data_IF_372815337003
#
_entry.id   IF_372815337003
#
_cell.length_a   1.000
_cell.length_b   1.000
_cell.length_c   1.000
_cell.angle_alpha   90.00
_cell.angle_beta   90.00
_cell.angle_gamma   90.00
#
_symmetry.space_group_name_H-M   'P 1'
#
loop_
_entity.id
_entity.type
_entity.pdbx_description
1 polymer ?
#
# COMPACT_ATOMS: atom_id res chain seq x y z
N UNK A 1 -22.46 10.55 -20.50
CA UNK A 1 -22.06 9.37 -20.02
C UNK A 1 -21.82 8.18 -21.18
N UNK A 2 -22.69 7.87 -21.92
CA UNK A 2 -22.62 7.04 -22.83
C UNK A 2 -21.17 7.02 -23.84
N UNK A 3 -21.23 8.19 -24.31
CA UNK A 3 -20.57 8.22 -25.60
C UNK A 3 -18.93 8.56 -25.22
N UNK A 4 -18.81 9.04 -23.49
CA UNK A 4 -17.68 9.40 -22.75
C UNK A 4 -17.29 7.67 -22.79
N UNK A 5 -18.03 6.81 -22.28
CA UNK A 5 -17.49 5.89 -21.57
C UNK A 5 -16.99 4.39 -23.34
N UNK A 6 -18.17 4.55 -24.10
CA UNK A 6 -17.95 4.06 -25.38
C UNK A 6 -16.72 4.89 -25.90
N UNK A 7 -16.40 5.84 -26.14
CA UNK A 7 -14.74 6.30 -26.42
C UNK A 7 -13.56 5.75 -25.80
N UNK A 8 -14.15 5.45 -23.92
CA UNK A 8 -12.83 5.14 -23.22
C UNK A 8 -12.20 3.59 -23.68
N UNK A 9 -13.88 3.06 -23.80
CA UNK A 9 -14.09 1.49 -24.50
C UNK A 9 -12.81 1.51 -25.64
N UNK A 10 -13.51 1.85 -26.74
CA UNK A 10 -12.77 1.89 -28.36
C UNK A 10 -11.64 2.49 -28.43
N UNK A 11 -10.98 3.61 -27.85
CA UNK A 11 -10.06 4.37 -28.31
C UNK A 11 -8.95 3.75 -28.00
N UNK A 12 -8.12 2.83 -27.01
CA UNK A 12 -7.00 2.53 -26.69
C UNK A 12 -7.41 1.07 -26.39
N UNK A 13 -6.33 0.13 -26.22
CA UNK A 13 -6.24 -1.11 -25.49
C UNK A 13 -5.91 -1.10 -24.02
N UNK A 14 -5.49 -0.21 -23.68
CA UNK A 14 -5.08 0.03 -21.78
C UNK A 14 -5.83 1.54 -21.66
N UNK A 15 -7.30 1.69 -22.31
CA UNK A 15 -8.53 2.36 -21.85
C UNK A 15 -8.01 3.60 -21.20
N UNK A 16 -6.87 4.08 -22.16
CA UNK A 16 -6.14 5.43 -21.96
C UNK A 16 -7.31 7.10 -22.15
N UNK A 17 -6.92 7.68 -21.05
CA UNK A 17 -7.95 9.04 -20.91
C UNK A 17 -7.51 9.61 -21.70
N UNK A 18 -6.18 9.91 -22.43
CA UNK A 18 -5.69 10.97 -23.12
C UNK A 18 -6.75 10.88 -24.61
N UNK A 19 -7.40 10.04 -25.10
CA UNK A 19 -7.88 10.33 -26.41
C UNK A 19 -9.49 11.14 -26.54
N UNK A 20 -9.97 10.72 -25.10
CA UNK A 20 -11.19 11.21 -24.72
C UNK A 20 -11.44 12.36 -24.28
N UNK A 21 -10.72 13.24 -24.41
CA UNK A 21 -10.43 14.83 -23.55
C UNK A 21 -11.68 14.98 -23.93
N UNK A 22 -12.35 15.65 -25.34
CA UNK A 22 -13.13 16.04 -25.61
C UNK A 22 -14.63 15.83 -24.77
N UNK A 23 -14.85 14.67 -24.96
CA UNK A 23 -16.02 14.05 -24.35
C UNK A 23 -16.06 14.08 -23.22
N UNK A 24 -15.05 13.41 -22.69
CA UNK A 24 -14.77 13.80 -21.19
C UNK A 24 -15.04 15.67 -20.43
N UNK A 25 -14.71 16.62 -21.49
CA UNK A 25 -15.12 17.77 -20.85
C UNK A 25 -16.43 18.14 -21.11
N UNK A 26 -17.31 17.33 -22.25
CA UNK A 26 -18.79 17.61 -22.09
C UNK A 26 -19.44 16.55 -21.00
N UNK A 27 -18.86 15.71 -20.31
CA UNK A 27 -19.83 14.83 -19.29
C UNK A 27 -19.46 15.67 -18.18
N UNK A 28 -18.29 15.84 -17.98
CA UNK A 28 -17.85 16.78 -16.78
C UNK A 28 -18.69 17.80 -16.79
N UNK A 29 -19.11 18.81 -17.65
CA UNK A 29 -20.07 19.92 -17.46
C UNK A 29 -21.10 19.54 -17.19
N UNK A 30 -21.35 18.23 -18.43
CA UNK A 30 -23.04 17.71 -18.00
C UNK A 30 -23.35 17.46 -16.40
N UNK A 31 -22.43 16.72 -15.33
CA UNK A 31 -22.21 16.61 -14.10
C UNK A 31 -22.04 17.46 -13.19
N UNK A 32 -21.66 18.61 -13.38
CA UNK A 32 -21.96 19.81 -12.93
C UNK A 32 -22.46 20.85 -12.62
N UNK A 33 -23.45 20.74 -14.34
CA UNK A 33 -24.76 21.78 -14.33
C UNK A 33 -25.79 20.55 -13.90
N UNK A 34 -25.84 19.48 -13.62
CA UNK A 34 -27.16 18.18 -13.55
C UNK A 34 -26.85 18.41 -11.78
N UNK A 35 -25.83 17.70 -11.22
CA UNK A 35 -25.54 17.03 -10.02
C UNK A 35 -24.92 17.64 -8.95
N UNK A 36 -24.47 18.79 -9.78
CA UNK A 36 -23.83 20.04 -9.04
C UNK A 36 -22.18 19.48 -8.13
N UNK A 37 -21.72 18.46 -9.16
CA UNK A 37 -20.66 17.51 -8.51
C UNK A 37 -19.54 17.81 -9.88
N UNK A 38 -18.33 18.66 -8.86
CA UNK A 38 -17.41 18.78 -9.51
C UNK A 38 -15.93 17.63 -9.71
N UNK A 39 -15.55 17.66 -11.03
CA UNK A 39 -14.40 16.90 -10.95
C UNK A 39 -13.03 17.26 -10.00
N UNK A 40 -12.48 16.27 -9.13
CA UNK A 40 -11.84 16.54 -8.18
C UNK A 40 -10.64 16.73 -9.15
N UNK A 41 -9.48 17.18 -8.03
CA UNK A 41 -8.27 17.95 -8.84
C UNK A 41 -7.26 16.63 -9.15
N UNK A 42 -6.06 16.82 -9.43
CA UNK A 42 -5.43 15.96 -9.45
C UNK A 42 -4.61 15.79 -7.66
N UNK A 43 -4.41 14.20 -7.70
CA UNK A 43 -4.04 13.57 -6.31
C UNK A 43 -4.96 13.55 -5.25
N UNK A 44 -6.38 14.29 -5.15
CA UNK A 44 -6.89 13.79 -4.71
C UNK A 44 -8.03 12.98 -4.12
N UNK A 45 -7.58 11.75 -4.76
CA UNK A 45 -7.38 9.98 -4.25
C UNK A 45 -6.39 9.61 -4.02
N UNK A 46 -5.37 10.19 -4.01
CA UNK A 46 -4.11 9.76 -3.36
C UNK A 46 -3.86 10.43 -1.88
N UNK A 47 -4.32 11.39 -1.33
CA UNK A 47 -4.38 12.05 -0.12
C UNK A 47 -5.42 10.99 0.98
N UNK A 48 -4.80 10.48 2.08
CA UNK A 48 -4.92 9.83 3.17
C UNK A 48 -6.26 10.38 3.58
N UNK A 49 -7.40 9.28 3.53
CA UNK A 49 -8.58 9.85 4.46
C UNK A 49 -8.95 8.77 5.59
N UNK A 50 -9.08 10.30 6.64
CA UNK A 50 -9.36 9.49 7.79
C UNK A 50 -10.97 8.99 8.20
N UNK A 51 -11.32 7.76 8.20
CA UNK A 51 -12.75 7.17 8.42
C UNK A 51 -13.54 6.92 9.72
N UNK A 52 -14.24 7.91 10.34
CA UNK A 52 -14.62 7.87 11.56
C UNK A 52 -15.75 6.87 11.52
N UNK A 53 -15.44 5.42 11.71
CA UNK A 53 -16.25 4.44 12.09
C UNK A 53 -16.95 3.95 13.49
N UNK A 54 -17.82 3.13 13.88
CA UNK A 54 -18.44 3.12 15.15
C UNK A 54 -18.07 1.52 15.26
N UNK A 55 -17.22 0.69 14.63
CA UNK A 55 -16.80 -0.44 14.51
C UNK A 55 -16.10 -0.67 15.79
N UNK A 56 -15.85 -1.62 16.55
CA UNK A 56 -14.94 -1.85 17.00
C UNK A 56 -13.46 -2.28 16.31
N UNK A 57 -12.17 -1.30 17.05
CA UNK A 57 -10.94 -2.06 16.04
C UNK A 57 -10.95 -3.88 16.05
N UNK A 58 -10.45 -4.35 15.31
CA UNK A 58 -9.82 -5.70 15.31
C UNK A 58 -9.35 -6.13 16.26
N UNK A 59 -9.45 -7.08 16.73
CA UNK A 59 -8.80 -7.83 17.69
C UNK A 59 -7.02 -8.43 17.30
N UNK A 60 -6.39 -7.74 18.12
CA UNK A 60 -4.72 -7.59 17.42
C UNK A 60 -4.14 -9.14 17.24
N UNK A 61 -3.84 -9.42 16.30
CA UNK A 61 -3.06 -10.68 15.96
C UNK A 61 -2.36 -11.23 17.08
N UNK A 62 -2.04 -12.07 17.11
CA UNK A 62 -0.83 -13.01 18.38
C UNK A 62 0.39 -12.58 17.92
N UNK A 63 1.02 -12.55 18.64
CA UNK A 63 2.84 -12.53 18.26
C UNK A 63 2.66 -14.00 17.83
N UNK A 64 3.35 -14.06 16.48
CA UNK A 64 4.06 -15.31 16.11
C UNK A 64 4.69 -16.12 17.33
N UNK A 65 4.95 -16.75 17.85
CA UNK A 65 5.14 -17.94 18.55
C UNK A 65 5.38 -19.56 17.80
N UNK A 66 6.91 -19.08 17.27
CA UNK A 66 7.30 -20.32 16.57
C UNK A 66 7.96 -21.44 17.81
N UNK A 67 7.69 -22.60 17.48
CA UNK A 67 7.80 -23.67 18.40
C UNK A 67 9.10 -24.11 18.43
N UNK A 68 10.66 -23.54 17.05
CA UNK A 68 11.55 -23.61 17.45
C UNK A 68 12.31 -22.74 17.90
N UNK A 69 11.95 -21.60 18.58
CA UNK A 69 12.44 -20.60 19.11
C UNK A 69 13.51 -21.05 20.12
N UNK A 70 14.75 -20.89 19.83
CA UNK A 70 15.84 -21.39 20.78
C UNK A 70 15.60 -21.05 22.53
N UNK A 71 15.60 -20.95 23.29
CA UNK A 71 15.34 -20.78 24.34
C UNK A 71 16.46 -19.62 25.15
N UNK A 72 16.41 -18.58 25.36
CA UNK A 72 16.81 -17.49 25.30
C UNK A 72 18.23 -17.92 26.78
N UNK A 73 19.41 -17.89 26.74
CA UNK A 73 20.48 -18.04 27.45
C UNK A 73 20.03 -17.14 28.78
N UNK A 74 20.05 -17.68 30.05
CA UNK A 74 20.16 -17.04 31.25
C UNK A 74 20.97 -15.72 31.16
N UNK A 75 20.51 -14.98 31.66
CA UNK A 75 21.00 -13.39 32.01
C UNK A 75 22.43 -13.55 32.47
N UNK A 76 22.64 -14.82 33.56
CA UNK A 76 23.90 -15.23 34.22
C UNK A 76 24.74 -15.78 33.70
N UNK A 77 24.58 -16.44 32.55
CA UNK A 77 25.30 -17.56 31.72
C UNK A 77 27.04 -16.64 31.31
N UNK A 78 27.81 -17.58 32.04
CA UNK A 78 29.22 -17.28 31.87
C UNK A 78 29.35 -16.98 29.78
N UNK A 79 29.61 -15.97 29.87
CA UNK A 79 30.17 -15.53 28.47
C UNK A 79 31.72 -16.57 28.34
N UNK A 80 32.00 -16.71 27.90
CA UNK A 80 33.59 -17.71 28.12
C UNK A 80 33.79 -16.89 26.41
N UNK A 81 35.39 -16.73 26.53
CA UNK A 81 35.90 -15.89 25.21
C UNK A 81 35.74 -16.98 24.35
N UNK A 82 35.78 -16.68 23.01
CA UNK A 82 35.68 -17.88 22.00
C UNK A 82 37.29 -18.89 22.20
N UNK A 83 36.92 -19.99 22.21
CA UNK A 83 38.16 -21.25 22.22
C UNK A 83 39.42 -20.77 21.36
N UNK A 84 39.02 -20.41 19.99
CA UNK A 84 39.89 -19.79 18.29
C UNK A 84 39.81 -18.87 18.04
N UNK A 85 39.54 -17.50 19.04
CA UNK A 85 39.57 -16.37 18.29
C UNK A 85 38.12 -16.13 17.42
N UNK A 86 38.63 -15.99 15.74
CA UNK A 86 37.12 -15.44 14.78
C UNK A 86 37.36 -17.27 14.21
N UNK A 87 37.93 -18.24 14.50
CA UNK A 87 38.02 -19.04 13.21
C UNK A 87 37.90 -19.15 12.00
N UNK A 88 38.27 -17.94 11.64
CA UNK A 88 38.82 -17.61 10.38
C UNK A 88 39.92 -18.02 9.25
N UNK A 89 39.85 -18.31 8.31
CA UNK A 89 41.32 -18.76 7.18
C UNK A 89 42.28 -19.03 7.65
N UNK A 90 42.77 -17.53 8.39
CA UNK A 90 43.71 -16.96 8.32
C UNK A 90 44.09 -16.05 9.40
N UNK A 91 43.31 -15.68 10.79
CA UNK A 91 43.33 -15.48 11.80
C UNK A 91 43.23 -15.92 12.97
N UNK A 92 44.09 -16.64 13.13
CA UNK A 92 44.11 -17.74 14.60
C UNK A 92 44.36 -17.58 16.33
N UNK A 93 44.56 -16.37 16.17
CA UNK A 93 43.86 -15.75 17.58
C UNK A 93 43.08 -14.95 17.38
#
# INVERSE_FOLDING_TARGET
FNQYSNCIDKSSGDYSLKQCRKTQGVFDKCVLEKMNIERPGFGYFCEARVHDTKRPKPLEEPKAVYPDATPALPENAEKKPARLGSRFYWMTE
#
